data_IF_281269869227
#
_entry.id   IF_281269869227
#
_cell.length_a   1.000
_cell.length_b   1.000
_cell.length_c   1.000
_cell.angle_alpha   90.00
_cell.angle_beta   90.00
_cell.angle_gamma   90.00
#
_symmetry.space_group_name_H-M   'P 1'
#
loop_
_entity.id
_entity.type
_entity.pdbx_description
1 polymer ?
#
# COMPACT_ATOMS: atom_id res chain seq x y z
N UNK A 1 9.72 17.81 12.53
CA UNK A 1 8.73 18.55 11.21
C UNK A 1 7.26 18.91 12.41
N UNK A 2 6.76 19.38 12.56
CA UNK A 2 5.68 19.47 12.99
C UNK A 2 4.34 19.81 11.58
N UNK A 3 3.64 18.65 12.03
CA UNK A 3 2.58 18.76 11.17
C UNK A 3 1.42 20.13 11.05
N UNK A 4 1.36 20.71 10.33
CA UNK A 4 0.27 21.90 10.40
C UNK A 4 -1.15 21.58 10.62
N UNK A 5 -1.62 21.37 11.36
CA UNK A 5 -3.32 20.87 11.66
C UNK A 5 -4.06 22.03 10.67
N UNK A 6 -4.04 22.63 10.32
CA UNK A 6 -5.07 24.08 10.14
C UNK A 6 -4.76 23.83 8.19
N UNK A 7 -3.51 23.92 7.84
CA UNK A 7 -2.91 23.71 6.64
C UNK A 7 -3.57 22.35 6.07
N UNK A 8 -3.02 20.97 6.65
CA UNK A 8 -3.25 20.00 6.69
C UNK A 8 -5.21 19.90 6.05
N UNK A 9 -5.71 20.17 7.24
CA UNK A 9 -7.46 19.94 7.25
C UNK A 9 -8.10 20.74 6.09
N UNK A 10 -7.80 21.89 5.46
CA UNK A 10 -7.83 22.56 4.57
C UNK A 10 -7.44 22.21 3.01
N UNK A 11 -6.35 22.01 3.15
CA UNK A 11 -5.62 20.40 1.90
C UNK A 11 -6.45 19.68 1.58
N UNK A 12 -6.37 18.82 2.46
CA UNK A 12 -7.92 17.82 2.69
C UNK A 12 -8.69 17.76 2.57
N UNK A 13 -9.74 18.74 2.69
CA UNK A 13 -11.16 19.17 2.85
C UNK A 13 -11.64 18.57 4.13
N UNK A 14 -10.71 18.68 4.93
CA UNK A 14 -11.52 17.47 6.40
C UNK A 14 -11.89 18.44 7.41
N UNK A 15 -12.76 17.94 7.66
CA UNK A 15 -14.14 18.99 9.01
C UNK A 15 -12.88 18.51 10.03
N UNK A 16 -12.47 19.76 11.43
CA UNK A 16 -11.90 19.29 12.37
C UNK A 16 -13.20 18.86 13.10
N UNK A 17 -14.35 18.95 13.35
CA UNK A 17 -15.98 18.40 13.93
C UNK A 17 -15.57 16.92 13.34
N UNK A 18 -15.18 16.62 12.23
CA UNK A 18 -14.62 14.66 11.68
C UNK A 18 -13.92 14.05 12.80
N UNK A 19 -12.67 15.07 12.84
CA UNK A 19 -11.68 14.20 13.88
C UNK A 19 -12.41 13.82 15.39
N UNK A 20 -12.86 15.03 15.56
CA UNK A 20 -13.75 15.17 17.50
C UNK A 20 -15.16 13.97 16.88
N UNK A 21 -15.68 14.10 16.26
CA UNK A 21 -16.62 13.06 16.27
C UNK A 21 -16.30 11.69 16.27
N UNK A 22 -15.12 11.50 15.53
CA UNK A 22 -14.61 10.05 15.48
C UNK A 22 -13.31 9.87 16.44
N UNK A 23 -13.21 10.66 17.38
CA UNK A 23 -12.38 10.69 18.23
C UNK A 23 -10.94 9.93 17.98
N UNK A 24 -10.62 11.13 16.62
CA UNK A 24 -8.95 10.81 15.99
C UNK A 24 -8.30 11.87 17.07
N UNK A 25 -7.32 11.71 17.68
CA UNK A 25 -5.88 12.33 18.27
C UNK A 25 -5.27 12.87 17.50
N UNK A 26 -5.06 14.42 17.26
CA UNK A 26 -4.47 15.01 16.16
C UNK A 26 -2.84 15.07 16.81
N UNK A 27 -2.53 15.12 17.99
CA UNK A 27 -1.38 14.26 18.78
C UNK A 27 -0.39 13.07 18.26
N UNK A 28 -1.55 12.20 18.47
CA UNK A 28 -1.25 11.27 17.84
C UNK A 28 -1.19 11.20 16.26
N UNK A 29 -1.65 11.35 15.42
CA UNK A 29 -1.14 12.00 13.81
C UNK A 29 -0.16 12.33 13.56
N UNK A 30 0.13 13.61 14.52
CA UNK A 30 1.41 14.51 14.37
C UNK A 30 3.05 13.30 14.68
N UNK A 31 2.86 12.12 16.02
CA UNK A 31 3.67 11.07 16.23
C UNK A 31 3.96 10.70 15.03
N UNK A 32 2.74 9.89 14.34
CA UNK A 32 3.14 9.15 13.34
C UNK A 32 3.45 9.61 12.14
N UNK A 33 3.00 11.16 11.88
CA UNK A 33 3.94 11.87 10.62
C UNK A 33 5.44 12.26 10.70
N UNK A 34 6.04 12.27 12.03
CA UNK A 34 6.89 12.39 12.27
C UNK A 34 8.31 11.16 12.78
N UNK A 35 7.36 9.92 12.99
CA UNK A 35 8.18 8.17 12.77
C UNK A 35 8.47 8.48 11.15
N UNK A 36 7.36 8.20 11.05
CA UNK A 36 7.24 8.18 9.53
C UNK A 36 8.73 8.93 9.00
N UNK A 37 8.53 10.15 8.71
CA UNK A 37 9.25 11.02 8.08
C UNK A 37 10.81 10.88 8.61
N UNK A 38 11.46 10.21 9.71
CA UNK A 38 12.36 9.98 10.15
C UNK A 38 12.79 8.55 9.45
N UNK A 39 11.78 7.40 9.04
CA UNK A 39 12.21 6.49 7.95
C UNK A 39 12.33 6.47 6.72
N UNK A 40 11.75 7.68 6.48
CA UNK A 40 11.49 7.62 4.81
C UNK A 40 12.62 7.79 3.88
N UNK A 41 13.79 8.41 4.38
CA UNK A 41 15.09 7.69 3.78
C UNK A 41 14.94 6.21 3.50
N UNK A 42 15.18 5.68 4.68
CA UNK A 42 15.24 4.24 4.68
C UNK A 42 14.59 3.31 4.00
N UNK A 43 13.01 3.71 3.86
CA UNK A 43 11.82 3.21 2.43
C UNK A 43 12.37 3.53 0.94
N UNK A 44 12.99 4.47 0.75
CA UNK A 44 13.43 4.99 -0.68
C UNK A 44 14.63 4.28 -0.88
N UNK A 45 15.88 4.11 0.39
CA UNK A 45 16.74 3.31 -0.03
C UNK A 45 16.34 1.70 -0.35
N UNK A 46 14.98 0.96 0.61
CA UNK A 46 14.63 0.04 0.39
C UNK A 46 13.77 -0.36 -0.92
N UNK A 47 13.04 0.74 -1.62
CA UNK A 47 12.39 0.47 -2.77
C UNK A 47 13.17 0.63 -3.78
N UNK A 48 14.59 1.43 -4.13
CA UNK A 48 15.90 1.42 -4.82
C UNK A 48 16.26 -0.08 -4.86
N UNK A 49 16.63 -0.41 -3.81
CA UNK A 49 17.41 -2.35 -3.88
C UNK A 49 16.51 -2.73 -4.75
N UNK A 50 15.14 -3.05 -4.15
CA UNK A 50 14.07 -3.77 -4.79
C UNK A 50 13.83 -3.73 -6.34
N UNK A 51 13.80 -2.32 -6.66
CA UNK A 51 13.53 -2.14 -7.93
C UNK A 51 14.50 -2.58 -9.00
N UNK A 52 15.78 -2.20 -8.54
CA UNK A 52 16.78 -3.07 -8.89
C UNK A 52 16.93 -4.56 -8.98
N UNK A 53 16.93 -4.80 -8.12
CA UNK A 53 17.01 -6.48 -8.46
C UNK A 53 15.35 -6.78 -9.07
N UNK A 54 14.52 -6.41 -9.02
CA UNK A 54 13.01 -7.11 -10.25
C UNK A 54 13.56 -6.13 -11.63
N UNK A 55 14.46 -5.57 -11.64
CA UNK A 55 14.75 -4.79 -13.28
C UNK A 55 15.67 -6.17 -13.84
N UNK A 56 16.33 -6.75 -13.01
CA UNK A 56 17.54 -7.70 -13.99
C UNK A 56 16.80 -8.98 -14.17
N UNK A 57 15.07 -9.10 -13.85
CA UNK A 57 14.67 -10.46 -14.23
C UNK A 57 13.86 -10.07 -15.95
N UNK A 58 14.65 -10.73 -16.83
CA UNK A 58 15.05 -10.74 -18.38
C UNK A 58 12.96 -10.31 -18.94
N UNK A 59 11.79 -10.59 -18.16
CA UNK A 59 10.62 -10.49 -18.66
C UNK A 59 10.42 -9.24 -18.11
N UNK A 60 10.78 -8.57 -17.09
CA UNK A 60 10.51 -7.23 -16.72
C UNK A 60 10.95 -6.04 -17.65
N UNK A 61 10.07 -5.37 -18.06
CA UNK A 61 10.14 -4.15 -18.95
C UNK A 61 10.52 -3.08 -18.27
N UNK A 62 9.77 -2.36 -17.06
CA UNK A 62 10.02 -1.57 -16.53
C UNK A 62 9.41 -1.64 -14.59
N UNK A 63 10.27 -0.61 -14.11
CA UNK A 63 9.91 -0.75 -12.80
C UNK A 63 9.77 0.68 -12.08
N UNK A 64 8.62 1.08 -11.84
CA UNK A 64 8.91 2.37 -10.88
C UNK A 64 8.62 1.82 -9.31
N UNK A 65 9.14 2.88 -8.77
CA UNK A 65 9.33 2.84 -6.92
C UNK A 65 8.58 4.26 -6.46
N UNK A 66 7.41 4.02 -5.75
CA UNK A 66 7.46 5.31 -5.04
C UNK A 66 7.29 5.17 -3.14
N UNK A 67 7.32 5.53 -2.34
CA UNK A 67 7.72 5.93 -1.42
C UNK A 67 6.59 6.89 -0.96
N UNK A 68 5.69 6.30 0.11
CA UNK A 68 4.03 7.32 0.56
C UNK A 68 4.39 8.56 0.90
N UNK A 69 3.73 9.56 0.56
CA UNK A 69 3.84 11.01 0.80
C UNK A 69 3.89 10.81 2.36
N UNK A 70 3.96 12.23 3.40
CA UNK A 70 3.85 11.76 4.58
C UNK A 70 2.05 12.38 4.97
N UNK A 71 2.07 13.43 3.93
CA UNK A 71 0.78 14.07 4.09
C UNK A 71 -0.32 13.06 3.44
N UNK A 72 -0.26 12.58 2.74
CA UNK A 72 -1.32 11.28 2.04
C UNK A 72 -1.21 9.85 3.13
N UNK A 73 0.01 9.97 3.82
CA UNK A 73 -0.13 9.20 4.54
C UNK A 73 -1.09 9.25 6.15
N UNK A 74 -1.33 10.41 6.56
CA UNK A 74 -2.42 11.01 7.31
C UNK A 74 -3.08 10.99 6.84
N UNK A 75 -3.71 11.65 5.59
CA UNK A 75 -5.22 11.45 5.31
C UNK A 75 -5.21 9.57 5.05
N UNK A 76 -4.80 8.90 4.35
CA UNK A 76 -5.02 7.56 4.64
C UNK A 76 -5.43 6.52 6.17
N UNK A 77 -4.97 7.37 6.77
CA UNK A 77 -5.03 6.86 8.47
C UNK A 77 -6.08 7.42 8.81
N UNK A 78 -6.37 8.69 8.77
CA UNK A 78 -7.96 9.51 9.08
C UNK A 78 -8.94 8.74 8.42
N UNK A 79 -9.09 8.83 6.88
CA UNK A 79 -9.98 7.70 6.07
C UNK A 79 -10.20 6.14 6.90
N UNK A 80 -9.09 5.89 6.47
CA UNK A 80 -9.12 4.73 7.28
C UNK A 80 -9.55 3.77 8.72
N UNK A 81 -9.31 5.07 9.73
CA UNK A 81 -10.16 4.39 11.44
C UNK A 81 -10.99 3.83 10.90
N UNK A 82 -12.11 4.14 10.33
CA UNK A 82 -13.40 3.16 10.53
C UNK A 82 -13.66 1.73 9.89
N UNK A 83 -13.01 1.86 8.73
CA UNK A 83 -13.09 0.51 8.61
C UNK A 83 -12.12 -0.76 9.30
N UNK A 84 -11.45 0.01 10.23
CA UNK A 84 -10.06 -0.84 11.29
C UNK A 84 -11.10 -0.63 12.09
N UNK A 85 -11.96 0.29 12.97
CA UNK A 85 -13.05 -0.14 13.83
C UNK A 85 -14.28 -1.18 13.25
N UNK A 86 -14.07 -1.05 12.39
CA UNK A 86 -15.15 -2.33 11.86
C UNK A 86 -14.03 -3.36 12.09
N UNK A 87 -13.54 -3.67 11.84
CA UNK A 87 -12.30 -4.85 12.08
C UNK A 87 -12.02 -5.17 13.26
N UNK A 88 -11.69 -4.29 14.10
CA UNK A 88 -10.96 -4.87 15.47
C UNK A 88 -12.01 -3.91 17.01
N UNK A 89 -12.81 -3.18 16.54
CA UNK A 89 -13.87 -2.58 17.55
C UNK A 89 -13.44 -1.36 17.77
N UNK A 90 -14.49 -0.70 18.40
CA UNK A 90 -14.50 0.67 18.52
C UNK A 90 -13.58 1.35 19.21
N UNK A 91 -12.97 1.09 19.48
CA UNK A 91 -11.45 1.46 20.68
C UNK A 91 -10.15 1.47 19.51
N UNK A 92 -10.58 0.94 18.98
CA UNK A 92 -8.96 1.08 17.77
C UNK A 92 -8.81 2.46 16.89
N UNK A 93 -7.20 2.87 17.51
CA UNK A 93 -6.79 3.77 16.83
C UNK A 93 -5.82 3.74 16.54
N UNK A 94 -5.17 4.37 15.46
CA UNK A 94 -3.88 4.45 14.58
C UNK A 94 -3.33 4.89 15.43
N UNK A 95 -1.81 4.06 16.02
CA UNK A 95 -1.00 5.10 17.06
C UNK A 95 0.28 4.35 16.34
N UNK A 96 1.68 4.95 16.46
CA UNK A 96 2.92 4.80 16.36
C UNK A 96 3.44 3.38 16.36
N UNK A 97 2.75 2.61 17.59
CA UNK A 97 3.13 0.81 17.02
C UNK A 97 2.93 0.37 16.03
N UNK A 98 1.04 0.63 15.30
CA UNK A 98 0.78 0.02 14.98
C UNK A 98 0.66 0.25 13.58
N UNK A 99 0.62 1.54 12.93
CA UNK A 99 0.40 2.35 11.55
C UNK A 99 1.04 1.46 10.75
N UNK A 100 2.07 0.70 10.89
CA UNK A 100 3.46 -0.05 9.75
C UNK A 100 2.84 -1.25 9.39
N UNK A 101 1.91 -1.76 10.21
CA UNK A 101 1.06 -3.03 10.26
C UNK A 101 0.23 -2.84 9.48
N UNK A 102 -0.36 -1.95 9.69
CA UNK A 102 -2.48 -1.71 9.08
C UNK A 102 -2.26 -0.93 7.81
N UNK A 103 -0.86 -0.20 7.46
CA UNK A 103 -0.80 0.56 6.27
C UNK A 103 0.42 -0.15 5.27
N UNK A 104 -0.06 -0.91 4.60
CA UNK A 104 0.78 -2.25 4.00
C UNK A 104 1.15 -1.49 2.58
N UNK A 105 1.21 -0.12 2.33
CA UNK A 105 0.99 0.84 0.68
C UNK A 105 2.77 1.89 1.15
N UNK A 106 3.18 1.99 2.25
CA UNK A 106 3.97 2.61 2.56
C UNK A 106 5.30 2.68 1.34
N UNK A 107 5.60 1.28 1.04
CA UNK A 107 6.55 1.79 -0.12
C UNK A 107 5.96 0.73 -1.20
N UNK A 108 5.47 1.35 -2.33
CA UNK A 108 4.55 0.56 -3.70
C UNK A 108 5.65 0.81 -4.88
N UNK A 109 5.80 -0.88 -5.40
CA UNK A 109 6.98 -1.10 -6.50
C UNK A 109 5.94 -1.49 -7.61
N UNK A 110 5.97 -1.12 -8.95
CA UNK A 110 4.84 -1.04 -9.74
C UNK A 110 6.24 -2.00 -11.43
N UNK A 111 5.82 -3.35 -11.52
CA UNK A 111 6.45 -3.73 -12.44
C UNK A 111 5.74 -4.13 -13.41
N UNK A 112 6.00 -3.50 -14.98
CA UNK A 112 5.37 -3.84 -15.72
C UNK A 112 5.95 -4.39 -17.10
N UNK A 113 5.16 -5.63 -17.54
CA UNK A 113 5.84 -6.27 -18.65
C UNK A 113 4.55 -6.35 -19.55
N UNK A 114 5.49 -6.94 -21.01
CA UNK A 114 4.58 -6.70 -22.30
C UNK A 114 3.66 -7.20 -22.64
N UNK A 115 3.94 -9.17 -22.57
CA UNK A 115 3.42 -10.23 -22.79
C UNK A 115 2.35 -10.44 -21.33
N UNK A 116 1.55 -10.86 -21.50
CA UNK A 116 0.20 -11.66 -20.46
C UNK A 116 1.39 -12.84 -20.01
N UNK A 117 1.77 -14.01 -21.07
CA UNK A 117 2.63 -14.78 -20.08
C UNK A 117 3.83 -14.94 -19.28
N UNK A 118 4.08 -13.48 -19.68
CA UNK A 118 5.38 -13.27 -18.86
C UNK A 118 5.15 -12.98 -17.25
N UNK A 119 3.95 -12.89 -17.06
CA UNK A 119 3.28 -12.72 -15.78
C UNK A 119 3.84 -13.98 -14.93
N UNK A 120 3.96 -15.41 -15.17
CA UNK A 120 4.14 -16.68 -14.63
C UNK A 120 5.72 -16.63 -14.23
N UNK A 121 6.33 -16.11 -14.65
CA UNK A 121 7.74 -16.06 -14.73
C UNK A 121 8.72 -14.94 -13.43
N UNK A 122 7.54 -13.74 -13.50
CA UNK A 122 7.92 -12.69 -12.88
C UNK A 122 7.10 -13.34 -11.09
N UNK A 123 5.84 -13.96 -11.40
CA UNK A 123 5.52 -14.04 -10.31
C UNK A 123 6.47 -15.39 -9.63
N UNK A 124 7.01 -16.18 -9.98
CA UNK A 124 7.91 -17.16 -9.59
C UNK A 124 9.47 -16.66 -9.19
N UNK A 125 9.46 -15.88 -9.71
CA UNK A 125 10.66 -15.03 -9.64
C UNK A 125 10.58 -13.90 -8.17
N UNK A 126 9.44 -13.23 -8.21
CA UNK A 126 8.65 -12.91 -6.76
C UNK A 126 8.61 -14.41 -5.63
N UNK A 127 8.35 -15.01 -5.75
CA UNK A 127 7.55 -15.98 -4.47
C UNK A 127 9.11 -16.29 -4.35
N UNK A 128 9.99 -16.27 -5.11
CA UNK A 128 11.71 -17.02 -4.44
C UNK A 128 12.34 -16.43 -4.07
N UNK A 129 12.24 -14.69 -4.21
CA UNK A 129 13.25 -14.07 -3.63
C UNK A 129 12.64 -13.62 -2.21
N UNK A 130 11.54 -13.46 -2.18
CA UNK A 130 10.78 -13.01 -1.02
C UNK A 130 9.59 -13.39 0.05
N UNK A 131 9.29 -13.42 0.75
CA UNK A 131 8.42 -14.21 1.45
C UNK A 131 7.12 -13.38 1.32
N UNK A 132 6.10 -14.02 0.85
CA UNK A 132 4.96 -13.37 0.13
C UNK A 132 3.79 -13.23 1.05
N UNK A 133 3.14 -12.18 1.63
CA UNK A 133 2.20 -12.40 2.95
C UNK A 133 0.46 -12.61 2.26
N UNK A 134 0.87 -12.22 1.26
CA UNK A 134 -0.67 -11.88 0.26
C UNK A 134 -0.50 -11.91 -1.01
N UNK A 135 -1.57 -12.29 -1.93
CA UNK A 135 -1.48 -11.88 -4.04
C UNK A 135 -3.32 -12.23 -3.91
N UNK A 136 -3.35 -11.08 -4.99
CA UNK A 136 -4.50 -10.73 -4.78
C UNK A 136 -4.61 -10.38 -6.64
N UNK A 137 -4.81 -11.21 -7.35
CA UNK A 137 -5.20 -10.71 -8.88
C UNK A 137 -6.27 -10.18 -9.20
N UNK A 138 -5.70 -8.71 -9.76
CA UNK A 138 -7.57 -7.65 -10.33
C UNK A 138 -7.27 -7.95 -11.51
N UNK A 139 -8.87 -8.36 -12.10
CA UNK A 139 -9.18 -8.80 -13.46
C UNK A 139 -10.35 -8.02 -13.59
N UNK A 140 -10.43 -7.71 -15.33
CA UNK A 140 -11.41 -7.12 -15.44
C UNK A 140 -12.63 -8.66 -15.66
N UNK A 141 -13.80 -8.13 -15.66
CA UNK A 141 -14.77 -8.90 -15.58
C UNK A 141 -15.28 -9.44 -17.19
N UNK A 142 -14.69 -10.80 -16.93
CA UNK A 142 -14.47 -11.87 -18.45
C UNK A 142 -13.45 -12.30 -18.67
N UNK A 143 -12.15 -12.16 -17.67
CA UNK A 143 -10.78 -12.39 -17.98
C UNK A 143 -10.91 -13.86 -17.67
N UNK A 144 -9.99 -14.42 -18.12
CA UNK A 144 -9.67 -15.91 -17.89
C UNK A 144 -9.00 -15.77 -16.58
N UNK A 145 -9.46 -16.76 -15.50
CA UNK A 145 -9.42 -16.56 -13.95
C UNK A 145 -8.55 -18.48 -14.06
N UNK A 146 -8.26 -19.33 -14.65
CA UNK A 146 -7.78 -20.74 -14.27
C UNK A 146 -6.16 -20.64 -13.89
N UNK A 147 -4.97 -19.53 -14.47
CA UNK A 147 -3.67 -19.84 -14.13
C UNK A 147 -3.90 -19.38 -12.39
N UNK A 148 -4.40 -18.15 -12.21
CA UNK A 148 -4.28 -17.79 -10.47
C UNK A 148 -5.63 -18.34 -9.94
N UNK A 149 -6.29 -19.33 -10.22
CA UNK A 149 -7.19 -20.14 -9.61
C UNK A 149 -6.25 -21.96 -9.19
N UNK A 150 -5.97 -22.19 -10.27
CA UNK A 150 -4.73 -23.29 -10.21
C UNK A 150 -3.56 -22.68 -8.72
N UNK A 151 -2.99 -21.80 -8.97
CA UNK A 151 -2.43 -21.40 -8.22
C UNK A 151 -2.67 -20.92 -6.69
N UNK A 152 -3.60 -21.02 -6.59
CA UNK A 152 -4.79 -20.64 -4.99
C UNK A 152 -4.76 -18.86 -5.05
N UNK A 153 -4.60 -18.06 -6.06
CA UNK A 153 -4.48 -16.81 -5.97
C UNK A 153 -5.99 -16.19 -5.67
N UNK A 154 -6.26 -15.25 -4.98
CA UNK A 154 -7.26 -14.74 -4.77
C UNK A 154 -7.83 -13.82 -6.15
N UNK A 155 -8.92 -14.04 -6.54
CA UNK A 155 -8.98 -13.49 -8.11
C UNK A 155 -10.53 -11.86 -7.53
N UNK A 156 -9.85 -10.78 -7.36
CA UNK A 156 -10.87 -9.30 -7.73
C UNK A 156 -11.22 -8.96 -8.95
N UNK A 157 -12.81 -8.89 -9.18
CA UNK A 157 -12.93 -8.64 -10.64
C UNK A 157 -13.28 -6.86 -10.09
N UNK A 158 -12.71 -6.49 -11.12
CA UNK A 158 -12.85 -4.98 -10.93
C UNK A 158 -13.11 -4.22 -11.94
N UNK A 159 -14.63 -3.15 -11.89
CA UNK A 159 -15.26 -2.89 -13.03
C UNK A 159 -14.98 -1.37 -13.73
N UNK A 160 -13.80 -0.73 -13.29
CA UNK A 160 -12.40 -0.21 -13.97
C UNK A 160 -12.07 -0.77 -14.91
N UNK A 161 -12.23 -2.20 -14.95
CA UNK A 161 -11.42 -2.47 -16.44
C UNK A 161 -9.74 -2.57 -15.77
N UNK A 162 -9.45 -2.58 -14.06
CA UNK A 162 -8.27 -2.34 -13.63
C UNK A 162 -7.62 -3.75 -13.92
N UNK A 163 -6.16 -3.81 -14.06
CA UNK A 163 -5.65 -5.36 -14.25
C UNK A 163 -4.24 -5.48 -13.63
N UNK A 164 -4.06 -6.20 -12.47
CA UNK A 164 -3.00 -6.18 -11.80
C UNK A 164 -2.41 -7.44 -11.18
N UNK A 165 -1.53 -8.18 -10.79
CA UNK A 165 -1.21 -8.67 -9.73
C UNK A 165 -0.66 -8.22 -8.50
N UNK A 166 -1.19 -8.08 -7.10
CA UNK A 166 -1.05 -7.47 -6.12
C UNK A 166 0.07 -8.58 -5.07
N UNK A 167 1.27 -7.90 -4.67
CA UNK A 167 2.19 -8.82 -3.54
C UNK A 167 2.41 -7.96 -2.63
N UNK A 168 1.83 -8.60 -1.25
CA UNK A 168 2.67 -7.90 0.07
C UNK A 168 3.59 -8.84 0.39
N UNK A 169 4.98 -8.28 0.06
CA UNK A 169 6.40 -9.15 0.16
C UNK A 169 7.04 -8.50 1.43
N UNK A 170 7.52 -9.30 2.43
CA UNK A 170 8.45 -8.98 3.74
C UNK A 170 9.83 -9.50 3.07
#
# INVERSE_FOLDING_TARGET
MVLNKDEFLKEYNIDEKFLIDNNIDWNELDKIYNDYSMYRKSYETQANLISNILREHKKVHSVKARVKDENHLIEKIIRKTEDRRRKYGQDFNFTVENYKDEITDLVGIRVIHIFKEDWEEIHNFITKMWNVNEIVANIRKGDNTKTFEELGIEVCSRLSGYRSVHYLIE
#
